data_IF_810644674799
#
_entry.id   IF_810644674799
#
_cell.length_a   1.000
_cell.length_b   1.000
_cell.length_c   1.000
_cell.angle_alpha   90.00
_cell.angle_beta   90.00
_cell.angle_gamma   90.00
#
_symmetry.space_group_name_H-M   'P 1'
#
loop_
_entity.id
_entity.type
_entity.pdbx_description
1 polymer ?
#
# COMPACT_ATOMS: atom_id res chain seq x y z
N UNK A 1 -0.16 0.78 31.46
CA UNK A 1 -0.88 0.36 29.94
C UNK A 1 -1.51 -0.91 30.06
N UNK A 2 -3.13 -1.31 29.84
CA UNK A 2 -4.09 -2.34 29.83
C UNK A 2 -3.09 -3.75 29.64
N UNK A 3 -3.26 -4.72 30.15
CA UNK A 3 -2.98 -6.63 29.66
C UNK A 3 -3.00 -6.84 28.41
N UNK A 4 -3.80 -6.42 27.29
CA UNK A 4 -4.38 -6.74 26.28
C UNK A 4 -2.89 -6.18 25.00
N UNK A 5 -2.65 -5.01 25.68
CA UNK A 5 -1.23 -3.66 24.87
C UNK A 5 0.07 -4.66 25.26
N UNK A 6 0.65 -5.39 26.52
CA UNK A 6 1.58 -5.98 26.61
C UNK A 6 1.60 -6.96 26.06
N UNK A 7 0.37 -8.14 26.10
CA UNK A 7 0.19 -9.36 24.98
C UNK A 7 0.67 -8.82 23.78
N UNK A 8 0.19 -7.93 23.36
CA UNK A 8 0.26 -7.56 21.40
C UNK A 8 1.90 -7.32 21.36
N UNK A 9 2.19 -6.47 22.47
CA UNK A 9 3.58 -5.97 22.07
C UNK A 9 4.66 -6.85 22.27
N UNK A 10 4.38 -8.03 23.01
CA UNK A 10 4.89 -9.65 23.54
C UNK A 10 5.19 -10.12 21.80
N UNK A 11 3.73 -10.26 20.97
CA UNK A 11 4.20 -11.14 20.06
C UNK A 11 4.74 -10.69 19.09
N UNK A 12 4.66 -9.12 18.99
CA UNK A 12 5.25 -8.05 17.95
C UNK A 12 6.87 -8.33 18.11
N UNK A 13 6.52 -8.42 19.70
CA UNK A 13 8.70 -7.89 19.93
C UNK A 13 9.39 -9.37 19.79
N UNK A 14 8.53 -10.67 19.90
CA UNK A 14 8.83 -11.67 19.44
C UNK A 14 8.86 -12.55 17.94
N UNK A 15 8.83 -11.47 17.01
CA UNK A 15 8.10 -11.96 15.73
C UNK A 15 8.54 -10.73 14.25
N UNK A 16 7.69 -9.99 14.12
CA UNK A 16 8.24 -8.71 13.53
C UNK A 16 9.40 -7.96 13.68
N UNK A 17 9.60 -7.60 15.24
CA UNK A 17 10.79 -7.05 15.50
C UNK A 17 11.65 -7.98 15.85
N UNK A 18 11.73 -9.84 15.45
CA UNK A 18 12.48 -10.66 15.95
C UNK A 18 13.28 -11.18 14.40
N UNK A 19 13.20 -10.52 13.56
CA UNK A 19 13.90 -10.67 12.13
C UNK A 19 15.52 -11.36 12.38
N UNK A 20 16.16 -12.93 12.40
CA UNK A 20 17.53 -12.95 12.80
C UNK A 20 17.85 -13.26 11.14
N UNK A 21 17.29 -13.32 10.20
CA UNK A 21 18.32 -13.36 9.31
C UNK A 21 19.54 -12.46 8.86
N UNK A 22 20.92 -13.06 9.05
CA UNK A 22 21.61 -12.27 8.85
C UNK A 22 22.16 -11.62 7.62
N UNK A 23 21.61 -12.16 6.44
CA UNK A 23 21.02 -11.45 5.02
C UNK A 23 20.31 -10.52 4.66
N UNK A 24 19.39 -9.99 5.66
CA UNK A 24 18.39 -9.10 5.85
C UNK A 24 19.39 -7.72 5.54
N UNK A 25 19.05 -7.09 4.40
CA UNK A 25 19.92 -6.09 3.65
C UNK A 25 18.66 -4.72 3.66
N UNK A 26 17.48 -5.12 4.56
CA UNK A 26 16.73 -4.07 3.94
C UNK A 26 15.42 -4.45 4.77
N UNK A 27 14.40 -2.76 4.85
CA UNK A 27 13.09 -3.33 5.65
C UNK A 27 12.60 -4.28 4.65
N UNK A 28 11.65 -4.97 4.94
CA UNK A 28 11.22 -5.71 3.51
C UNK A 28 9.77 -5.04 2.99
N UNK A 29 9.89 -5.16 1.92
CA UNK A 29 9.16 -3.94 0.97
C UNK A 29 7.27 -4.90 0.16
N UNK A 30 6.59 -4.03 0.77
CA UNK A 30 5.34 -4.30 0.08
C UNK A 30 5.39 -4.81 -1.03
N UNK A 31 4.90 -5.76 -1.42
CA UNK A 31 4.51 -5.82 -3.03
C UNK A 31 3.59 -5.04 -3.86
N UNK A 32 2.15 -4.41 -3.12
CA UNK A 32 1.54 -3.36 -3.76
C UNK A 32 2.54 -2.29 -3.84
N UNK A 33 3.71 -2.03 -3.35
CA UNK A 33 4.33 -0.56 -3.64
C UNK A 33 5.15 -1.58 -5.11
N UNK A 34 5.32 -2.60 -5.21
CA UNK A 34 6.29 -2.70 -6.76
C UNK A 34 5.41 -2.57 -8.14
N UNK A 35 6.05 -2.12 -9.34
CA UNK A 35 5.75 -2.69 -10.43
C UNK A 35 4.63 -4.30 -10.16
N UNK A 36 3.45 -4.02 -10.82
CA UNK A 36 3.11 -5.22 -11.07
C UNK A 36 3.68 -6.30 -11.88
N UNK A 37 3.76 -7.56 -11.53
CA UNK A 37 4.25 -8.56 -12.10
C UNK A 37 3.83 -9.91 -12.36
N UNK A 38 2.91 -10.90 -13.06
CA UNK A 38 2.93 -12.42 -12.96
C UNK A 38 3.67 -13.09 -12.29
N UNK A 39 4.75 -13.18 -12.00
CA UNK A 39 6.01 -13.77 -11.63
C UNK A 39 6.91 -12.84 -10.31
N UNK A 40 7.63 -13.75 -9.72
CA UNK A 40 8.74 -12.73 -8.92
C UNK A 40 8.55 -11.46 -8.27
N UNK A 41 7.18 -11.57 -7.61
CA UNK A 41 6.96 -10.42 -6.85
C UNK A 41 6.76 -10.75 -5.14
N UNK A 42 6.45 -12.37 -5.12
CA UNK A 42 6.66 -12.62 -3.47
C UNK A 42 8.04 -13.66 -3.31
N UNK A 43 8.22 -13.45 -1.98
CA UNK A 43 9.57 -14.56 -1.38
C UNK A 43 10.98 -13.85 -1.67
N UNK A 44 10.85 -12.63 -2.22
CA UNK A 44 12.35 -12.09 -2.53
C UNK A 44 12.78 -12.01 -1.58
N UNK A 45 14.29 -12.24 -1.92
CA UNK A 45 15.73 -12.15 -0.73
C UNK A 45 16.74 -11.22 -1.46
N UNK A 46 17.63 -10.50 -0.65
CA UNK A 46 18.52 -9.73 -0.73
C UNK A 46 17.76 -7.97 -1.35
N UNK A 47 18.49 -7.43 -2.13
CA UNK A 47 17.96 -6.10 -2.50
C UNK A 47 16.57 -5.81 -2.38
N UNK A 48 15.73 -5.59 -2.06
CA UNK A 48 14.59 -4.92 -1.95
C UNK A 48 13.34 -6.31 -1.51
N UNK A 49 13.97 -6.95 -0.51
CA UNK A 49 12.99 -8.29 0.11
C UNK A 49 11.88 -7.83 0.22
N UNK A 50 11.23 -9.06 -0.21
CA UNK A 50 9.90 -9.45 -0.11
C UNK A 50 9.22 -10.51 0.62
N UNK A 51 10.01 -11.36 1.00
CA UNK A 51 9.54 -12.31 1.93
C UNK A 51 9.02 -12.04 3.31
N UNK A 52 8.24 -12.16 3.87
CA UNK A 52 7.63 -11.94 4.95
C UNK A 52 8.22 -13.14 6.00
N UNK A 53 8.80 -13.03 7.65
CA UNK A 53 9.44 -14.57 7.94
C UNK A 53 8.55 -14.63 9.26
N UNK A 54 7.11 -14.33 8.94
CA UNK A 54 6.52 -14.60 9.64
C UNK A 54 4.68 -14.79 9.88
N UNK A 55 4.06 -15.88 10.27
CA UNK A 55 2.93 -15.65 10.11
C UNK A 55 1.69 -15.00 10.67
N UNK A 56 1.45 -13.92 9.68
CA UNK A 56 -0.04 -12.92 9.77
C UNK A 56 -0.94 -13.76 10.73
N UNK A 57 -1.33 -14.75 10.43
CA UNK A 57 -2.48 -15.11 11.33
C UNK A 57 -2.48 -15.27 12.90
N UNK A 58 -0.52 -15.96 13.42
CA UNK A 58 -0.49 -15.91 14.25
C UNK A 58 0.17 -14.44 15.22
N UNK A 59 0.39 -13.48 14.51
CA UNK A 59 1.66 -12.09 14.72
C UNK A 59 0.44 -11.20 15.19
N UNK A 60 0.31 -10.37 13.20
CA UNK A 60 -0.34 -9.37 13.54
C UNK A 60 -1.61 -9.10 13.98
N UNK A 61 -2.66 -10.07 12.88
CA UNK A 61 -4.17 -10.00 13.53
C UNK A 61 -4.05 -10.42 14.96
N UNK A 62 -3.46 -11.13 15.51
CA UNK A 62 -4.11 -11.28 16.95
C UNK A 62 -3.40 -10.10 17.88
N UNK A 63 -2.39 -9.19 17.88
CA UNK A 63 -1.99 -8.11 17.80
C UNK A 63 -2.78 -7.23 17.87
N UNK A 64 -3.29 -6.78 16.80
CA UNK A 64 -4.38 -6.10 16.15
C UNK A 64 -5.83 -6.17 17.12
N UNK A 65 -6.31 -7.08 16.98
CA UNK A 65 -7.37 -7.59 17.75
C UNK A 65 -7.55 -7.36 19.58
N UNK A 66 -5.91 -7.25 19.82
CA UNK A 66 -5.60 -7.38 21.22
C UNK A 66 -5.65 -5.49 21.72
N UNK A 67 -4.97 -4.48 20.55
CA UNK A 67 -5.09 -3.03 20.14
C UNK A 67 -6.46 -2.84 20.36
N UNK A 68 -7.57 -3.41 19.39
CA UNK A 68 -8.74 -3.04 19.26
C UNK A 68 -9.62 -3.25 20.84
N UNK A 69 -9.29 -4.54 21.34
CA UNK A 69 -9.85 -4.83 22.58
C UNK A 69 -9.44 -4.08 24.37
N UNK A 70 -8.43 -3.77 23.63
CA UNK A 70 -7.94 -2.55 24.48
C UNK A 70 -8.43 -0.94 24.60
N UNK A 71 -8.38 -0.81 23.41
CA UNK A 71 -9.04 0.82 23.08
C UNK A 71 -10.83 0.36 23.53
N UNK A 72 -11.62 -0.70 23.36
CA UNK A 72 -12.89 -0.99 23.16
C UNK A 72 -13.23 -0.95 25.17
N UNK A 73 -11.99 -1.55 25.12
CA UNK A 73 -12.05 -1.56 27.65
C UNK A 73 -11.59 -0.41 27.92
N UNK A 74 -10.90 0.77 27.58
CA UNK A 74 -10.09 1.69 27.93
C UNK A 74 -10.08 2.83 26.71
N UNK A 75 -11.42 3.56 26.58
CA UNK A 75 -11.72 4.30 25.45
C UNK A 75 -10.78 5.92 25.14
N UNK A 76 -10.26 6.07 26.54
CA UNK A 76 -9.32 7.01 26.56
C UNK A 76 -8.15 6.65 25.14
N UNK A 77 -7.70 5.43 25.13
CA UNK A 77 -6.83 4.76 24.63
C UNK A 77 -6.85 6.11 22.85
N UNK A 78 -8.22 5.89 22.52
CA UNK A 78 -8.24 6.27 21.09
C UNK A 78 -8.44 7.93 20.82
N UNK A 79 -7.86 8.62 21.94
CA UNK A 79 -7.44 10.09 21.99
C UNK A 79 -5.88 10.20 22.18
N UNK A 80 -5.30 9.18 22.49
CA UNK A 80 -3.71 9.29 22.27
C UNK A 80 -3.09 8.82 20.69
N UNK A 81 -2.41 9.95 20.55
CA UNK A 81 -1.77 10.03 18.98
C UNK A 81 -1.40 9.06 18.54
N UNK A 82 -0.16 8.21 19.17
CA UNK A 82 0.80 7.27 19.47
C UNK A 82 -0.14 5.90 19.35
N UNK A 83 -0.95 5.99 20.11
CA UNK A 83 -2.06 4.69 20.09
C UNK A 83 -2.61 4.45 18.79
N UNK A 84 -3.65 5.39 18.35
CA UNK A 84 -3.71 5.60 16.89
C UNK A 84 -3.11 4.97 15.70
N UNK A 85 -1.89 5.81 15.78
CA UNK A 85 -0.79 5.87 14.98
C UNK A 85 -0.66 4.25 14.90
N UNK A 86 -0.12 3.63 16.00
CA UNK A 86 0.07 2.44 15.96
C UNK A 86 -0.82 1.23 15.65
N UNK A 87 -1.91 1.45 15.95
CA UNK A 87 -3.17 0.77 15.45
C UNK A 87 -3.05 0.56 13.97
N UNK A 88 -3.16 2.08 13.11
CA UNK A 88 -3.08 2.42 12.28
C UNK A 88 -2.16 1.27 11.15
N UNK A 89 -0.62 1.44 11.95
CA UNK A 89 0.49 0.99 11.03
C UNK A 89 0.39 -1.16 11.59
N UNK A 90 -0.30 -1.46 12.17
CA UNK A 90 -0.73 -2.67 12.56
C UNK A 90 -1.75 -3.15 11.61
N UNK A 91 -3.40 -2.21 11.12
CA UNK A 91 -3.91 -2.50 9.85
C UNK A 91 -3.41 -2.68 8.86
N UNK A 92 -2.58 -1.70 8.33
CA UNK A 92 -2.05 -1.31 7.87
C UNK A 92 -0.51 -2.67 7.29
N UNK A 93 -0.19 -2.84 7.84
CA UNK A 93 0.73 -4.19 7.73
C UNK A 93 -0.08 -5.39 7.54
N UNK A 94 -1.25 -5.60 8.69
CA UNK A 94 -2.44 -6.72 7.90
C UNK A 94 -2.80 -6.79 6.58
N UNK A 95 -3.42 -5.38 6.19
CA UNK A 95 -3.68 -5.22 4.62
C UNK A 95 -2.59 -5.15 3.71
N UNK A 96 -1.38 -5.23 3.56
CA UNK A 96 -0.82 -5.38 2.79
C UNK A 96 0.39 -7.01 3.03
N UNK A 97 -0.45 -8.34 4.01
CA UNK A 97 -0.04 -9.07 4.28
C UNK A 97 -0.49 -9.90 3.52
N UNK A 98 -2.36 -9.18 3.61
CA UNK A 98 -3.28 -10.19 2.53
C UNK A 98 -3.60 -9.68 1.52
N UNK A 99 -2.62 -8.71 1.12
CA UNK A 99 -2.50 -8.07 -0.78
C UNK A 99 -1.77 -9.34 -0.93
N UNK A 100 -0.74 -9.82 -0.48
CA UNK A 100 -0.21 -10.96 -0.84
C UNK A 100 -0.91 -12.32 -1.05
N UNK A 101 -1.81 -12.34 -0.81
CA UNK A 101 -2.46 -13.87 -0.18
C UNK A 101 -3.55 -13.48 -1.79
N UNK A 102 -3.93 -12.14 -1.93
CA UNK A 102 -4.57 -11.84 -3.21
C UNK A 102 -4.00 -11.92 -4.50
N UNK A 103 -2.79 -11.67 -4.41
CA UNK A 103 -2.16 -11.58 -5.80
C UNK A 103 -2.08 -12.63 -6.48
N UNK A 104 -1.58 -13.65 -4.82
CA UNK A 104 -1.07 -15.19 -5.35
C UNK A 104 -2.59 -15.66 -6.13
N UNK A 105 -3.55 -15.51 -5.51
CA UNK A 105 -4.84 -15.83 -5.69
C UNK A 105 -5.05 -15.39 -7.34
N UNK A 106 -4.84 -14.41 -8.03
CA UNK A 106 -5.03 -13.46 -9.08
C UNK A 106 -4.17 -14.40 -10.19
N UNK A 107 -3.05 -14.41 -9.92
CA UNK A 107 -1.84 -14.90 -10.39
C UNK A 107 -2.14 -16.93 -10.70
N UNK A 108 -2.73 -17.36 -9.69
CA UNK A 108 -2.93 -18.96 -9.85
C UNK A 108 -4.45 -18.95 -11.08
N UNK A 109 -5.27 -17.62 -10.99
CA UNK A 109 -6.38 -17.99 -11.60
C UNK A 109 -5.95 -16.78 -12.71
N UNK A 110 -5.01 -16.54 -13.30
CA UNK A 110 -4.09 -15.79 -14.43
C UNK A 110 -3.75 -17.47 -15.40
N UNK A 111 -3.07 -17.88 -14.38
CA UNK A 111 -2.33 -19.02 -15.19
C UNK A 111 -3.23 -20.75 -15.55
N UNK A 112 -4.47 -20.30 -14.66
CA UNK A 112 -5.69 -21.69 -15.07
C UNK A 112 -5.41 -21.73 -16.65
N UNK A 113 -5.23 -22.88 -17.02
CA UNK A 113 -6.23 -22.71 -18.59
C UNK A 113 -7.84 -23.11 -19.05
N UNK A 114 -8.53 -23.15 -17.15
CA UNK A 114 -10.02 -23.20 -17.14
C UNK A 114 -10.40 -21.94 -16.99
N UNK A 115 -9.82 -20.95 -16.32
CA UNK A 115 -10.13 -19.20 -16.38
C UNK A 115 -10.41 -18.31 -17.33
N UNK A 116 -11.50 -17.90 -17.35
CA UNK A 116 -12.05 -16.86 -18.40
C UNK A 116 -11.47 -15.32 -17.77
N UNK A 117 -12.43 -14.36 -18.32
CA UNK A 117 -11.54 -13.08 -18.72
C UNK A 117 -12.28 -13.13 -17.13
N UNK A 118 -13.00 -13.07 -17.13
CA UNK A 118 -14.39 -12.55 -15.95
C UNK A 118 -13.93 -13.16 -14.56
N UNK A 119 -12.76 -14.19 -14.48
CA UNK A 119 -12.58 -15.19 -13.49
C UNK A 119 -11.27 -14.30 -12.71
N UNK A 120 -10.70 -13.52 -13.73
CA UNK A 120 -9.14 -13.08 -13.59
C UNK A 120 -9.68 -11.15 -13.04
N UNK A 121 -10.74 -10.64 -13.44
CA UNK A 121 -11.23 -9.65 -12.98
C UNK A 121 -12.23 -9.83 -12.06
N UNK A 122 -12.29 -10.67 -11.18
CA UNK A 122 -13.25 -10.66 -10.31
C UNK A 122 -12.18 -11.15 -9.33
N UNK A 123 -11.05 -11.71 -9.27
CA UNK A 123 -10.09 -11.87 -8.11
C UNK A 123 -9.20 -10.80 -8.13
N UNK A 124 -8.93 -9.89 -9.19
CA UNK A 124 -8.10 -8.60 -9.58
C UNK A 124 -9.54 -7.41 -8.77
N UNK A 125 -10.48 -7.84 -8.97
CA UNK A 125 -11.61 -6.83 -8.19
C UNK A 125 -11.19 -7.15 -6.36
N UNK A 126 -11.28 -8.00 -5.85
CA UNK A 126 -10.90 -8.65 -4.77
C UNK A 126 -9.64 -7.41 -4.33
N UNK A 127 -8.39 -7.29 -5.13
CA UNK A 127 -7.19 -7.13 -4.83
C UNK A 127 -7.46 -5.65 -4.39
N UNK A 128 -8.08 -5.19 -5.81
CA UNK A 128 -8.32 -3.22 -6.48
C UNK A 128 -9.25 -3.05 -4.88
N UNK A 129 -9.97 -3.57 -3.87
CA UNK A 129 -10.70 -3.30 -3.20
C UNK A 129 -10.02 -3.04 -1.83
N UNK A 130 -8.85 -4.45 -1.57
CA UNK A 130 -7.86 -3.96 -0.81
C UNK A 130 -7.06 -3.20 -1.10
N UNK A 131 -6.92 -2.29 -1.96
CA UNK A 131 -6.14 -1.12 -2.20
C UNK A 131 -6.65 0.21 -1.50
N UNK A 132 -8.13 0.07 -2.10
CA UNK A 132 -8.93 0.83 -1.56
C UNK A 132 -9.07 1.26 -0.28
N UNK A 133 -9.29 0.04 0.70
CA UNK A 133 -9.55 0.49 1.48
C UNK A 133 -8.37 0.28 2.66
N UNK A 134 -6.81 0.26 2.17
CA UNK A 134 -5.89 0.59 2.70
C UNK A 134 -5.98 2.36 2.55
N UNK A 135 -5.55 2.70 1.28
CA UNK A 135 -5.80 4.13 1.51
C UNK A 135 -6.76 4.65 2.06
N UNK A 136 -8.26 4.04 2.29
CA UNK A 136 -8.88 5.03 3.14
C UNK A 136 -8.71 4.93 4.98
N UNK A 137 -7.86 3.62 5.51
CA UNK A 137 -7.04 3.42 6.58
C UNK A 137 -6.03 4.55 6.53
N UNK A 138 -5.14 4.92 5.51
CA UNK A 138 -4.08 5.64 5.33
C UNK A 138 -4.56 7.47 5.59
N UNK A 139 -5.89 7.89 5.31
CA UNK A 139 -6.12 8.90 5.43
C UNK A 139 -6.87 9.25 6.94
N UNK A 140 -7.07 8.25 7.36
CA UNK A 140 -7.44 8.55 8.93
C UNK A 140 -6.10 8.98 10.02
N UNK A 141 -5.15 9.26 9.60
CA UNK A 141 -4.01 9.74 10.32
C UNK A 141 -3.07 10.16 9.50
N UNK A 142 -2.51 11.43 10.20
CA UNK A 142 -1.62 12.72 9.34
C UNK A 142 -0.71 12.39 9.19
N UNK A 143 0.35 11.41 9.56
CA UNK A 143 1.63 10.19 9.26
C UNK A 143 1.68 10.17 8.14
N UNK A 144 0.31 9.55 7.56
CA UNK A 144 0.48 9.18 6.25
C UNK A 144 -0.50 9.49 5.11
N UNK A 145 0.20 10.98 5.40
CA UNK A 145 -0.79 11.59 3.97
C UNK A 145 0.59 11.70 3.16
N UNK A 146 0.36 11.72 1.77
CA UNK A 146 0.57 12.47 0.75
C UNK A 146 0.84 13.69 0.18
N UNK A 147 -0.22 14.20 1.21
CA UNK A 147 -1.09 15.49 0.77
C UNK A 147 0.10 16.42 1.64
N UNK A 148 0.62 15.97 2.88
CA UNK A 148 1.49 16.70 3.69
C UNK A 148 2.35 16.68 3.41
N UNK A 149 3.00 16.14 2.60
CA UNK A 149 4.43 15.82 1.99
C UNK A 149 4.50 17.13 0.68
N UNK A 150 3.75 16.95 0.23
CA UNK A 150 3.64 17.56 -1.17
C UNK A 150 3.20 19.50 -0.56
N UNK A 151 2.26 19.44 0.83
CA UNK A 151 2.43 20.53 1.29
C UNK A 151 3.87 21.39 1.54
N UNK A 152 4.40 20.69 1.91
CA UNK A 152 5.84 21.02 2.92
C UNK A 152 6.64 21.18 1.42
N UNK A 153 6.91 20.25 0.57
CA UNK A 153 7.57 20.91 -0.93
C UNK A 153 7.18 21.98 -1.02
N UNK A 154 5.59 22.30 -1.70
CA UNK A 154 5.08 24.03 -2.03
C UNK A 154 5.48 24.89 -0.82
N UNK A 155 6.20 24.75 0.32
CA UNK A 155 6.19 26.25 0.77
C UNK A 155 7.52 26.04 0.50
N UNK A 156 8.43 25.73 0.26
CA UNK A 156 9.52 26.39 -0.10
C UNK A 156 9.55 26.83 -1.66
N UNK A 157 8.47 27.44 -2.17
CA UNK A 157 8.38 28.05 -3.32
C UNK A 157 8.10 29.50 -2.79
N UNK A 158 7.96 29.77 -1.80
CA UNK A 158 7.66 31.22 -1.19
C UNK A 158 6.74 31.95 -2.09
N UNK A 159 5.34 31.28 -2.57
CA UNK A 159 4.56 32.01 -2.76
C UNK A 159 4.84 32.00 -4.72
N UNK A 160 5.55 31.23 -4.95
CA UNK A 160 6.02 31.33 -6.72
C UNK A 160 5.31 30.27 -7.40
N UNK A 161 3.99 30.71 -7.43
CA UNK A 161 3.19 29.01 -8.23
C UNK A 161 3.80 28.08 -9.11
N UNK A 162 4.49 28.69 -10.27
CA UNK A 162 5.27 27.76 -10.86
C UNK A 162 6.24 27.08 -10.47
N UNK A 163 7.58 27.75 -9.61
CA UNK A 163 8.32 27.04 -8.87
C UNK A 163 7.67 25.98 -7.88
N UNK A 164 6.08 26.34 -7.22
CA UNK A 164 5.62 25.46 -6.57
C UNK A 164 5.57 24.21 -6.91
N UNK A 165 4.96 24.11 -8.62
CA UNK A 165 4.34 23.01 -9.34
C UNK A 165 5.63 22.19 -9.30
N UNK A 166 6.79 22.89 -10.03
CA UNK A 166 8.11 22.38 -10.06
C UNK A 166 8.35 21.22 -8.86
N UNK A 167 8.18 22.12 -7.83
CA UNK A 167 8.66 21.07 -6.69
C UNK A 167 7.26 20.24 -6.06
N UNK A 168 6.47 20.43 -6.34
CA UNK A 168 5.19 19.04 -6.16
C UNK A 168 5.75 18.25 -7.42
N UNK A 169 6.20 18.43 -8.62
CA UNK A 169 6.68 17.58 -9.25
C UNK A 169 7.75 16.49 -9.00
N UNK A 170 8.70 17.21 -8.42
CA UNK A 170 10.06 16.82 -7.60
C UNK A 170 9.54 15.59 -6.91
N UNK A 171 8.74 16.07 -5.95
CA UNK A 171 8.45 15.71 -4.57
C UNK A 171 7.33 14.42 -5.02
N UNK A 172 6.66 14.38 -5.85
CA UNK A 172 5.77 12.97 -6.62
C UNK A 172 6.91 11.62 -7.32
N UNK A 173 7.84 12.51 -8.08
CA UNK A 173 8.61 11.62 -8.64
C UNK A 173 9.61 10.76 -8.20
N UNK A 174 10.37 11.76 -6.72
CA UNK A 174 11.02 11.04 -5.70
C UNK A 174 10.68 10.05 -5.08
N UNK A 175 9.46 9.37 -5.10
CA UNK A 175 8.48 8.90 -4.43
C UNK A 175 8.46 7.42 -5.18
N UNK A 176 8.50 7.72 -6.74
CA UNK A 176 7.79 7.06 -7.43
C UNK A 176 8.96 6.72 -8.72
N UNK A 177 8.81 7.30 -9.80
CA UNK A 177 10.25 6.87 -10.92
C UNK A 177 11.37 7.24 -10.56
N UNK A 178 11.73 8.11 -9.69
CA UNK A 178 12.89 8.55 -9.04
C UNK A 178 13.94 9.47 -10.22
N UNK A 179 13.43 9.50 -10.95
CA UNK A 179 14.17 10.01 -12.65
C UNK A 179 12.95 10.22 -13.35
N UNK A 180 13.52 10.67 -14.92
CA UNK A 180 12.20 11.20 -15.90
C UNK A 180 12.06 9.88 -16.66
N UNK A 181 12.26 8.56 -16.51
CA UNK A 181 12.49 7.55 -17.22
C UNK A 181 12.10 6.19 -16.36
N UNK A 182 12.09 6.40 -15.07
CA UNK A 182 12.12 5.29 -13.89
C UNK A 182 13.13 4.79 -13.87
N UNK A 183 14.42 5.51 -13.71
CA UNK A 183 15.88 4.93 -13.14
C UNK A 183 16.07 4.12 -12.27
N UNK A 184 15.68 4.22 -10.90
CA UNK A 184 15.37 3.34 -9.56
C UNK A 184 13.70 3.95 -9.22
N UNK A 185 12.95 3.13 -9.88
CA UNK A 185 11.65 3.14 -9.72
C UNK A 185 11.41 2.33 -8.76
N UNK A 186 9.75 2.89 -7.64
CA UNK A 186 9.95 2.60 -6.94
C UNK A 186 11.14 2.78 -5.29
N UNK A 187 12.25 2.97 -5.56
CA UNK A 187 13.02 2.57 -4.77
C UNK A 187 13.04 3.54 -3.46
N UNK A 188 12.27 4.64 -3.09
CA UNK A 188 11.75 5.66 -2.26
C UNK A 188 9.97 5.66 -1.74
N UNK A 189 9.75 4.44 -2.44
CA UNK A 189 8.22 3.87 -2.20
C UNK A 189 7.64 4.35 -1.04
N UNK A 190 6.19 4.47 -0.66
CA UNK A 190 5.30 5.15 0.59
C UNK A 190 4.40 4.45 0.41
N UNK A 191 4.05 4.36 1.90
CA UNK A 191 2.68 3.62 2.04
C UNK A 191 1.27 5.00 2.32
N UNK A 192 1.49 5.76 1.17
CA UNK A 192 0.67 6.96 2.20
C UNK A 192 -0.63 7.00 1.30
N UNK A 193 -1.81 8.09 1.89
CA UNK A 193 -2.92 7.87 1.63
C UNK A 193 -2.82 8.97 -0.07
N UNK A 194 -3.80 8.89 -0.72
CA UNK A 194 -3.28 9.10 -2.39
C UNK A 194 -2.73 8.66 -2.92
N UNK A 195 -1.51 8.21 -2.28
CA UNK A 195 -0.01 7.87 -2.94
C UNK A 195 -0.81 6.37 -3.42
N UNK A 196 -1.50 5.62 -2.86
CA UNK A 196 -1.57 4.13 -2.48
C UNK A 196 -3.05 4.16 -3.75
N UNK A 197 -3.69 4.71 -3.46
CA UNK A 197 -5.12 4.82 -4.19
C UNK A 197 -4.86 5.50 -5.71
N UNK A 198 -4.15 6.79 -6.09
CA UNK A 198 -3.84 6.77 -7.20
C UNK A 198 -2.94 6.73 -8.08
N UNK A 199 -1.87 6.25 -7.21
CA UNK A 199 -0.61 5.68 -8.40
C UNK A 199 -0.03 4.25 -8.06
N UNK A 200 -0.32 3.43 -7.09
CA UNK A 200 -0.38 1.86 -6.88
C UNK A 200 -1.72 1.62 -6.78
N UNK A 201 -2.68 2.06 -7.12
CA UNK A 201 -4.35 1.54 -7.59
C UNK A 201 -4.18 1.47 -8.77
N UNK A 202 -3.97 2.80 -9.64
CA UNK A 202 -4.32 2.43 -10.92
C UNK A 202 -3.23 1.34 -11.48
N UNK A 203 -1.82 1.16 -11.03
CA UNK A 203 -1.20 0.34 -11.80
C UNK A 203 -1.63 -0.98 -11.86
N UNK A 204 -1.80 -1.38 -10.35
CA UNK A 204 -2.56 -2.60 -10.28
C UNK A 204 -3.71 -2.93 -11.03
N UNK A 205 -4.61 -1.69 -11.20
CA UNK A 205 -6.09 -1.44 -12.18
C UNK A 205 -5.62 -1.94 -13.48
N UNK A 206 -4.68 -1.36 -14.03
CA UNK A 206 -4.24 -1.50 -15.37
C UNK A 206 -3.42 -3.26 -15.65
N UNK A 207 -2.89 -3.72 -14.35
CA UNK A 207 -2.34 -5.02 -14.52
C UNK A 207 -3.44 -6.05 -14.43
N UNK A 208 -4.44 -6.30 -13.77
CA UNK A 208 -5.63 -6.71 -14.17
C UNK A 208 -6.17 -6.89 -15.11
N UNK A 209 -6.73 -5.76 -15.51
CA UNK A 209 -7.30 -5.23 -17.08
C UNK A 209 -6.43 -6.14 -18.56
N UNK A 210 -4.85 -5.65 -18.44
CA UNK A 210 -4.48 -6.49 -19.13
C UNK A 210 -4.51 -7.70 -18.88
N UNK A 211 -3.84 -8.22 -18.03
CA UNK A 211 -4.41 -9.77 -17.73
C UNK A 211 -5.68 -10.24 -18.42
N UNK A 212 -7.10 -9.74 -17.68
CA UNK A 212 -8.29 -10.28 -18.39
C UNK A 212 -8.19 -9.95 -19.82
N UNK A 213 -7.49 -8.77 -20.65
CA UNK A 213 -7.80 -8.48 -22.19
C UNK A 213 -6.85 -9.57 -22.98
N UNK A 214 -5.58 -10.16 -22.40
CA UNK A 214 -5.26 -11.59 -22.63
C UNK A 214 -6.18 -12.33 -22.76
N UNK A 215 -6.90 -12.61 -21.54
CA UNK A 215 -7.56 -14.25 -21.52
C UNK A 215 -8.71 -13.29 -22.77
N UNK A 216 -9.59 -12.67 -22.85
CA UNK A 216 -10.29 -12.47 -23.72
C UNK A 216 -10.24 -12.66 -25.25
N UNK A 217 -8.52 -12.07 -25.37
CA UNK A 217 -8.40 -12.07 -27.26
C UNK A 217 -7.29 -13.30 -27.60
N UNK A 218 -7.32 -14.21 -26.27
CA UNK A 218 -6.68 -15.33 -26.33
C UNK A 218 -4.46 -14.82 -26.51
N UNK A 219 -4.56 -13.36 -26.34
CA UNK A 219 -3.34 -13.37 -26.88
C UNK A 219 -2.30 -13.40 -25.42
N UNK A 220 -0.76 -13.73 -26.17
CA UNK A 220 0.33 -14.01 -24.57
C UNK A 220 -0.08 -12.69 -24.08
N UNK A 221 0.35 -12.46 -22.84
CA UNK A 221 0.80 -11.40 -21.75
C UNK A 221 1.57 -10.99 -22.56
N UNK A 222 1.95 -9.88 -22.36
CA UNK A 222 2.75 -8.88 -22.90
C UNK A 222 3.58 -8.01 -21.95
N UNK A 223 4.55 -8.55 -21.36
CA UNK A 223 5.23 -7.90 -19.96
C UNK A 223 5.87 -6.37 -20.99
N UNK A 224 6.30 -6.34 -21.93
CA UNK A 224 6.81 -4.86 -21.95
C UNK A 224 5.83 -4.00 -22.56
N UNK A 225 4.84 -4.31 -23.46
CA UNK A 225 3.30 -2.97 -22.71
C UNK A 225 2.91 -2.81 -21.85
N UNK A 226 3.24 -4.13 -20.60
CA UNK A 226 3.16 -3.42 -19.38
C UNK A 226 3.70 -2.89 -18.41
N UNK A 227 4.99 -2.94 -18.33
CA UNK A 227 5.97 -2.30 -18.31
C UNK A 227 5.83 -0.78 -18.81
N UNK A 228 5.59 -0.55 -20.14
CA UNK A 228 5.61 0.92 -20.44
C UNK A 228 4.18 1.73 -19.58
N UNK A 229 2.86 0.80 -19.55
CA UNK A 229 1.78 1.33 -19.25
C UNK A 229 2.17 1.68 -17.57
N UNK A 230 3.06 1.61 -17.25
CA UNK A 230 3.72 1.68 -15.84
C UNK A 230 4.43 2.85 -15.55
N UNK A 231 5.38 2.99 -16.18
CA UNK A 231 5.81 4.30 -16.86
C UNK A 231 5.09 5.38 -17.14
N UNK A 232 4.04 5.24 -18.00
CA UNK A 232 3.29 5.76 -18.51
C UNK A 232 2.31 6.76 -17.20
N UNK A 233 1.78 5.47 -16.34
CA UNK A 233 0.95 6.11 -14.79
C UNK A 233 1.82 6.65 -13.96
N UNK A 234 3.45 6.56 -13.69
CA UNK A 234 4.18 7.33 -13.27
C UNK A 234 4.59 8.76 -13.73
N UNK A 235 4.52 9.06 -14.70
CA UNK A 235 4.80 9.52 -15.84
C UNK A 235 3.60 11.10 -15.34
N UNK A 236 2.46 10.53 -15.62
CA UNK A 236 1.00 10.81 -15.63
C UNK A 236 0.55 11.50 -14.01
N UNK A 237 1.31 10.82 -13.27
CA UNK A 237 1.23 10.91 -11.93
C UNK A 237 2.08 11.70 -11.30
N UNK A 238 3.48 12.11 -11.35
CA UNK A 238 4.32 13.02 -11.41
C UNK A 238 3.98 14.44 -12.08
N UNK A 239 3.13 14.77 -12.90
CA UNK A 239 2.85 15.70 -13.58
C UNK A 239 1.39 16.39 -13.03
N UNK A 240 0.52 15.93 -12.17
CA UNK A 240 -0.33 16.37 -11.35
C UNK A 240 -0.15 17.33 -10.23
N UNK A 241 -1.04 17.95 -10.19
CA UNK A 241 -1.15 19.36 -9.24
C UNK A 241 -2.23 19.02 -7.88
N UNK A 242 -1.85 18.66 -7.07
CA UNK A 242 -2.63 18.73 -5.63
C UNK A 242 -3.10 19.97 -4.98
N UNK A 243 -4.68 19.88 -5.04
CA UNK A 243 -5.22 20.99 -4.65
C UNK A 243 -6.11 21.31 -6.13
N UNK A 244 -5.96 21.18 -7.59
CA UNK A 244 -6.76 21.02 -8.44
C UNK A 244 -7.86 19.77 -9.12
N UNK A 245 -7.36 18.64 -8.32
CA UNK A 245 -8.75 17.83 -8.89
C UNK A 245 -9.94 17.58 -7.71
N UNK A 246 -11.21 17.02 -8.34
CA UNK A 246 -11.87 16.82 -7.63
C UNK A 246 -11.94 15.73 -6.52
N UNK A 247 -12.15 15.86 -5.47
CA UNK A 247 -11.86 15.04 -3.87
C UNK A 247 -10.54 14.63 -2.98
N UNK A 248 -9.45 15.64 -3.83
CA UNK A 248 -8.66 15.66 -3.31
C UNK A 248 -8.34 16.75 -1.77
N UNK A 249 -8.23 16.00 -0.52
CA UNK A 249 -8.48 16.97 0.53
C UNK A 249 -7.66 16.94 1.11
N UNK A 250 -6.98 18.43 2.35
CA UNK A 250 -5.89 18.26 3.01
C UNK A 250 -6.00 18.01 4.65
N UNK A 251 -5.09 17.17 4.65
CA UNK A 251 -5.20 16.55 6.51
C UNK A 251 -6.55 15.21 6.19
N UNK A 252 -6.27 14.95 7.44
CA UNK A 252 -7.10 13.34 7.43
C UNK A 252 -8.44 13.36 7.43
N UNK A 253 -8.68 12.06 6.93
CA UNK A 253 -10.41 11.89 6.88
C UNK A 253 -10.93 10.44 7.34
N UNK A 254 -11.92 10.64 7.99
CA UNK A 254 -12.57 9.44 8.59
C UNK A 254 -12.17 9.52 10.10
N UNK A 255 -12.65 8.50 10.37
CA UNK A 255 -12.49 7.52 12.05
C UNK A 255 -11.73 6.26 11.99
N UNK A 256 -10.14 6.52 12.55
CA UNK A 256 -9.08 5.35 12.45
C UNK A 256 -9.77 4.15 12.79
N UNK A 257 -10.73 3.87 14.21
CA UNK A 257 -11.35 3.28 14.75
C UNK A 257 -12.46 2.42 14.03
N UNK A 258 -13.22 3.12 13.91
CA UNK A 258 -14.44 2.84 12.41
C UNK A 258 -13.81 2.14 11.29
N UNK A 259 -12.49 2.51 10.61
CA UNK A 259 -12.23 1.67 9.62
C UNK A 259 -11.86 0.69 10.03
N UNK A 260 -10.73 0.63 11.02
CA UNK A 260 -9.95 -0.58 11.26
C UNK A 260 -11.09 -1.26 12.02
N UNK A 261 -12.18 -0.89 12.18
CA UNK A 261 -13.05 -2.25 12.55
C UNK A 261 -14.12 -2.74 11.24
N UNK A 262 -14.18 -1.83 10.42
CA UNK A 262 -14.49 -2.78 9.08
C UNK A 262 -13.45 -3.34 8.31
N UNK A 263 -12.22 -3.17 8.35
CA UNK A 263 -10.94 -3.79 8.06
C UNK A 263 -11.18 -5.31 8.46
N UNK A 264 -11.17 -5.18 9.58
CA UNK A 264 -11.26 -6.63 10.56
C UNK A 264 -12.31 -7.08 9.68
N UNK A 265 -13.57 -6.99 9.97
CA UNK A 265 -15.07 -7.16 8.95
C UNK A 265 -14.54 -8.04 7.58
N UNK A 266 -13.82 -7.66 6.61
CA UNK A 266 -13.83 -7.96 5.76
C UNK A 266 -12.70 -8.63 5.53
N UNK A 267 -11.38 -8.68 5.95
CA UNK A 267 -9.84 -8.96 5.65
C UNK A 267 -9.61 -9.79 6.75
N UNK A 268 -10.46 -10.63 7.54
CA UNK A 268 -10.06 -11.78 8.05
C UNK A 268 -11.23 -12.39 8.55
#
# INVERSE_FOLDING_TARGET
MPAQLHQAWSILSTTVYNNQDPNSQATIKSILELAPATTGLVNLTGHHPTKIPYDTNTTILPALRLFIEASNTHTSLKDVPEFAFDTVELSRQLLVNRFIDLYTNLVNVWNSSSSTSHDVSAAGALLLDLVKDLDTLLYTNENYLLSSWIADAKQWAHGNSSYAAYLEYQARNQLTLWGPTGEINDYASKQWAGLVGEYYGARWQAFVTALADSKTSGQAYNASEVKQTMLNIGEAFGLKTWGRAHGETWGTKGDTFQVVDHILKRWV
#
